data_IF_462701640465
#
_entry.id   IF_462701640465
#
_cell.length_a   1.000
_cell.length_b   1.000
_cell.length_c   1.000
_cell.angle_alpha   90.00
_cell.angle_beta   90.00
_cell.angle_gamma   90.00
#
_symmetry.space_group_name_H-M   'P 1'
#
loop_
_entity.id
_entity.type
_entity.pdbx_description
1 polymer ?
#
# COMPACT_ATOMS: atom_id res chain seq x y z
N UNK A 1 -23.07 -14.98 4.58
CA UNK A 1 -22.03 -14.61 5.49
C UNK A 1 -21.48 -13.34 5.07
N UNK A 2 -21.34 -12.79 3.67
CA UNK A 2 -20.73 -11.91 3.20
C UNK A 2 -21.04 -9.82 3.62
N UNK A 3 -21.97 -9.70 4.18
CA UNK A 3 -22.23 -8.64 4.29
C UNK A 3 -21.77 -8.16 6.10
N UNK A 4 -21.94 -9.41 6.79
CA UNK A 4 -21.61 -9.30 7.97
C UNK A 4 -20.18 -8.97 8.20
N UNK A 5 -19.27 -9.43 7.70
CA UNK A 5 -17.71 -8.82 7.43
C UNK A 5 -17.54 -7.28 7.20
N UNK A 6 -18.66 -7.03 6.09
CA UNK A 6 -18.20 -5.71 5.81
C UNK A 6 -18.91 -4.67 6.99
N UNK A 7 -19.74 -5.67 7.69
CA UNK A 7 -20.32 -4.60 8.83
C UNK A 7 -19.64 -4.11 10.28
N UNK A 8 -19.39 -5.44 10.16
CA UNK A 8 -17.96 -5.53 11.78
C UNK A 8 -16.98 -4.35 11.25
N UNK A 9 -16.38 -5.18 10.05
CA UNK A 9 -15.22 -3.82 9.75
C UNK A 9 -15.76 -2.21 9.87
N UNK A 10 -16.63 -1.84 9.30
CA UNK A 10 -16.85 -0.61 9.31
C UNK A 10 -17.46 -0.26 11.20
N UNK A 11 -17.56 -1.19 11.74
CA UNK A 11 -17.99 -0.64 12.72
C UNK A 11 -16.88 -0.85 13.96
N UNK A 12 -15.36 -1.78 13.73
CA UNK A 12 -14.26 -1.68 14.18
C UNK A 12 -13.63 -0.29 13.37
N UNK A 13 -13.91 0.28 12.62
CA UNK A 13 -13.32 1.04 11.65
C UNK A 13 -13.86 2.57 12.65
N UNK A 14 -14.99 2.38 12.52
CA UNK A 14 -16.11 3.51 13.30
C UNK A 14 -15.94 3.99 14.64
N UNK A 15 -15.65 2.73 15.77
CA UNK A 15 -14.71 2.59 17.16
C UNK A 15 -12.64 3.24 17.01
N UNK A 16 -12.21 2.85 15.94
CA UNK A 16 -10.94 3.42 15.15
C UNK A 16 -10.60 4.95 15.38
N UNK A 17 -11.42 5.17 14.70
CA UNK A 17 -11.42 6.86 13.90
C UNK A 17 -12.81 7.34 14.40
N UNK A 18 -13.28 7.86 15.22
CA UNK A 18 -14.41 8.89 15.55
C UNK A 18 -14.71 9.70 14.05
N UNK A 19 -15.76 10.38 14.39
CA UNK A 19 -15.80 10.77 12.74
C UNK A 19 -15.67 12.59 13.53
N UNK A 20 -15.69 12.80 15.01
CA UNK A 20 -14.48 14.22 14.71
C UNK A 20 -13.38 14.54 14.54
N UNK A 21 -12.87 13.05 14.31
CA UNK A 21 -11.07 12.90 14.37
C UNK A 21 -10.52 12.91 12.56
N UNK A 22 -11.88 12.55 11.81
CA UNK A 22 -11.99 12.72 10.25
C UNK A 22 -11.41 13.83 9.45
N UNK A 23 -11.42 14.68 9.94
CA UNK A 23 -11.33 15.87 9.44
C UNK A 23 -11.89 16.20 7.76
N UNK A 24 -13.42 15.78 7.98
CA UNK A 24 -13.96 15.77 6.46
C UNK A 24 -13.97 14.55 5.73
N UNK A 25 -12.66 13.82 5.92
CA UNK A 25 -12.54 13.01 5.24
C UNK A 25 -14.28 11.65 5.24
N UNK A 26 -14.07 11.07 3.73
CA UNK A 26 -15.54 10.46 4.02
C UNK A 26 -14.90 8.94 3.70
N UNK A 27 -15.28 7.96 4.07
CA UNK A 27 -15.01 6.62 4.17
C UNK A 27 -16.01 6.15 3.61
N UNK A 28 -15.51 4.77 2.79
CA UNK A 28 -15.91 4.21 1.89
C UNK A 28 -15.58 2.49 1.62
N UNK A 29 -16.17 1.62 1.99
CA UNK A 29 -15.93 -0.02 2.20
C UNK A 29 -16.83 -0.74 1.06
N UNK A 30 -15.96 -1.36 0.56
CA UNK A 30 -16.27 -2.07 -0.81
C UNK A 30 -15.76 -3.28 -0.56
N UNK A 31 -16.54 -4.77 -0.58
CA UNK A 31 -15.89 -5.89 -0.89
C UNK A 31 -15.63 -6.58 -2.06
N UNK A 32 -14.63 -7.28 -2.16
CA UNK A 32 -13.87 -7.53 -3.74
C UNK A 32 -12.89 -8.42 -3.47
N UNK A 33 -12.12 -8.94 -4.83
CA UNK A 33 -11.07 -9.60 -4.68
C UNK A 33 -10.02 -8.19 -5.77
N UNK A 34 -8.76 -8.21 -5.13
CA UNK A 34 -7.65 -7.13 -5.75
C UNK A 34 -7.02 -8.00 -7.04
N UNK A 35 -7.48 -9.00 -7.39
CA UNK A 35 -7.14 -9.95 -8.53
C UNK A 35 -8.39 -9.90 -9.53
N UNK A 36 -9.69 -9.12 -9.45
CA UNK A 36 -10.91 -8.92 -10.17
C UNK A 36 -10.70 -7.76 -10.77
N UNK A 37 -10.60 -7.48 -11.84
CA UNK A 37 -10.46 -6.12 -12.27
C UNK A 37 -12.62 -5.52 -12.23
N UNK A 38 -13.16 -6.47 -12.67
CA UNK A 38 -14.69 -5.37 -12.08
C UNK A 38 -14.99 -4.84 -10.65
N UNK A 39 -14.23 -5.74 -9.61
CA UNK A 39 -14.03 -5.01 -8.27
C UNK A 39 -13.56 -4.10 -8.16
N UNK A 40 -11.88 -3.62 -9.15
CA UNK A 40 -11.08 -2.97 -9.19
C UNK A 40 -12.07 -1.57 -9.58
N UNK A 41 -12.86 -1.64 -10.55
CA UNK A 41 -13.39 -0.60 -11.13
C UNK A 41 -14.42 -0.01 -10.46
N UNK A 42 -15.71 -0.71 -9.49
CA UNK A 42 -16.13 -0.51 -8.94
C UNK A 42 -16.04 0.73 -7.51
N UNK A 43 -14.35 0.45 -7.12
CA UNK A 43 -13.83 1.25 -6.39
C UNK A 43 -12.89 2.85 -6.80
N UNK A 44 -13.08 2.60 -8.32
CA UNK A 44 -12.66 3.77 -9.31
C UNK A 44 -10.97 3.40 -8.66
N UNK A 45 -10.18 2.43 -9.09
CA UNK A 45 -8.84 2.21 -8.18
C UNK A 45 -7.98 3.02 -9.72
N UNK A 46 -8.00 3.01 -10.44
CA UNK A 46 -7.60 3.47 -11.64
C UNK A 46 -7.04 4.95 -11.76
N UNK A 47 -8.30 5.47 -11.32
CA UNK A 47 -8.73 6.60 -11.83
C UNK A 47 -8.25 7.73 -10.02
N UNK A 48 -8.00 6.87 -9.19
CA UNK A 48 -7.51 7.23 -7.85
C UNK A 48 -6.47 8.51 -7.74
N UNK A 49 -6.65 9.42 -7.24
CA UNK A 49 -5.38 10.32 -6.85
C UNK A 49 -3.90 9.29 -6.33
N UNK A 50 -4.18 8.47 -5.23
CA UNK A 50 -2.99 7.35 -5.20
C UNK A 50 -4.04 6.48 -4.67
N UNK A 51 -3.14 5.03 -5.29
CA UNK A 51 -3.86 3.48 -4.70
C UNK A 51 -2.33 2.93 -3.92
N UNK A 52 -3.52 2.67 -2.76
CA UNK A 52 -2.44 2.03 -1.78
C UNK A 52 -2.68 0.18 -2.15
N UNK A 53 -1.39 -0.72 -2.49
CA UNK A 53 -2.14 -2.04 -2.28
C UNK A 53 -1.16 -1.98 -1.13
N UNK A 54 -1.96 -3.07 -0.19
CA UNK A 54 -1.50 -3.49 1.25
C UNK A 54 -1.00 -4.89 0.97
N UNK A 55 -0.09 -5.03 1.81
CA UNK A 55 0.25 -6.74 1.81
C UNK A 55 -0.53 -7.43 2.53
N UNK A 56 -1.48 -8.43 2.56
CA UNK A 56 -2.25 -9.33 3.45
C UNK A 56 -1.19 -9.71 4.70
N UNK A 57 -2.24 -9.29 5.99
CA UNK A 57 -1.38 -9.54 7.13
C UNK A 57 -2.50 -10.81 7.80
N UNK A 58 -3.82 -10.91 7.49
CA UNK A 58 -4.84 -11.23 8.15
C UNK A 58 -4.65 -12.63 8.50
N UNK A 59 -3.36 -13.55 7.36
CA UNK A 59 -3.42 -14.93 8.08
C UNK A 59 -2.32 -15.28 8.49
N UNK A 60 -2.18 -14.39 9.78
CA UNK A 60 -0.90 -14.91 10.85
C UNK A 60 -1.45 -16.12 11.35
N UNK A 61 -0.84 -17.27 10.94
CA UNK A 61 -0.86 -18.76 11.48
C UNK A 61 -0.51 -18.79 12.61
N UNK A 62 -1.83 -19.00 13.94
CA UNK A 62 -1.57 -19.35 14.78
C UNK A 62 -0.24 -20.85 14.97
N UNK A 63 0.49 -20.28 15.65
CA UNK A 63 1.92 -20.99 16.43
C UNK A 63 1.17 -21.71 17.61
N UNK A 64 0.53 -22.77 16.81
CA UNK A 64 0.23 -24.33 18.13
C UNK A 64 0.16 -25.58 17.58
N UNK A 65 0.54 -26.44 18.09
CA UNK A 65 0.22 -27.81 17.21
C UNK A 65 1.44 -28.63 16.11
N UNK A 66 2.09 -29.06 17.20
CA UNK A 66 3.42 -29.93 16.57
C UNK A 66 2.46 -31.28 16.02
N UNK A 67 2.50 -31.05 14.32
CA UNK A 67 3.18 -32.59 14.12
C UNK A 67 4.18 -32.34 12.84
N UNK A 68 5.30 -33.53 13.17
CA UNK A 68 6.36 -33.71 12.01
C UNK A 68 5.68 -34.61 11.23
N UNK A 69 5.48 -34.05 9.84
CA UNK A 69 5.56 -35.06 8.46
C UNK A 69 5.30 -34.78 7.31
N UNK A 70 4.67 -33.40 7.25
CA UNK A 70 4.15 -33.22 5.96
C UNK A 70 5.05 -32.04 4.92
N UNK A 71 5.89 -32.80 4.13
CA UNK A 71 6.63 -31.30 3.76
C UNK A 71 5.98 -31.03 2.18
N UNK A 72 4.38 -30.99 1.99
CA UNK A 72 3.47 -30.51 1.13
C UNK A 72 2.24 -30.18 1.67
N UNK A 73 2.20 -29.55 2.80
CA UNK A 73 0.90 -28.24 3.30
C UNK A 73 0.91 -27.21 3.06
N UNK A 74 0.45 -27.35 1.74
CA UNK A 74 0.40 -25.99 0.36
C UNK A 74 -0.92 -24.77 1.68
N UNK A 75 -0.44 -24.50 2.27
CA UNK A 75 -1.24 -23.50 3.21
C UNK A 75 -0.73 -22.56 4.57
N UNK A 76 0.44 -22.36 4.08
CA UNK A 76 1.35 -21.25 4.65
C UNK A 76 1.95 -20.19 3.58
N UNK A 77 0.53 -19.22 3.84
CA UNK A 77 0.95 -17.99 2.76
C UNK A 77 2.38 -17.21 3.48
N UNK A 78 3.14 -17.19 2.65
CA UNK A 78 4.97 -16.83 2.76
C UNK A 78 4.85 -15.81 2.64
N UNK A 79 5.51 -14.48 3.10
CA UNK A 79 5.40 -13.41 2.35
C UNK A 79 5.67 -13.29 0.73
N UNK A 80 6.32 -14.36 0.41
CA UNK A 80 6.47 -14.47 -1.21
C UNK A 80 4.97 -14.67 -2.25
N UNK A 81 4.24 -15.16 -1.24
CA UNK A 81 3.26 -15.55 -1.95
C UNK A 81 1.81 -14.11 -1.77
N UNK A 82 2.24 -12.91 -0.68
CA UNK A 82 1.71 -12.02 -0.63
C UNK A 82 2.20 -11.03 -1.33
N UNK A 83 3.41 -10.97 -1.13
CA UNK A 83 3.97 -10.28 -2.23
C UNK A 83 3.73 -10.47 -4.05
N UNK A 84 3.64 -11.49 -4.22
CA UNK A 84 2.90 -12.17 -5.64
C UNK A 84 1.34 -11.72 -5.49
N UNK A 85 0.53 -11.54 -4.83
CA UNK A 85 -0.30 -10.99 -4.97
C UNK A 85 -0.40 -9.13 -5.24
N UNK A 86 0.46 -8.62 -4.47
CA UNK A 86 1.23 -7.39 -4.56
C UNK A 86 0.74 -6.85 -5.84
N UNK A 87 1.69 -7.86 -6.60
CA UNK A 87 2.37 -7.81 -8.06
C UNK A 87 1.84 -8.00 -8.86
N UNK A 88 0.30 -8.75 -8.78
CA UNK A 88 -0.22 -9.11 -9.78
C UNK A 88 -1.33 -8.04 -9.32
N UNK A 89 -1.82 -7.43 -8.69
CA UNK A 89 -2.98 -6.92 -8.29
C UNK A 89 -1.67 -5.13 -9.21
N UNK A 90 -0.61 -4.85 -8.57
CA UNK A 90 -0.03 -3.91 -9.51
C UNK A 90 0.00 -3.60 -11.05
N UNK A 91 0.28 -5.04 -11.22
CA UNK A 91 0.52 -5.52 -12.81
C UNK A 91 -1.02 -5.15 -13.38
N UNK A 92 -1.95 -5.63 -12.86
CA UNK A 92 -3.53 -5.49 -12.92
C UNK A 92 -3.90 -3.91 -13.35
N UNK A 93 -3.61 -3.50 -12.32
CA UNK A 93 -3.81 -1.46 -11.83
C UNK A 93 -3.30 -1.14 -13.12
N UNK A 94 -2.25 -1.30 -13.32
CA UNK A 94 -1.62 -1.07 -14.41
C UNK A 94 -1.78 -1.06 -15.89
N UNK A 95 -2.46 -2.06 -16.35
CA UNK A 95 -2.62 -2.66 -17.72
C UNK A 95 -4.40 -1.74 -17.86
N UNK A 96 -4.89 -2.06 -16.50
CA UNK A 96 -6.18 -1.49 -16.78
C UNK A 96 -6.97 -0.03 -17.48
N UNK A 97 -5.28 0.77 -17.16
CA UNK A 97 -5.27 1.91 -17.90
C UNK A 97 -5.43 2.00 -19.54
N UNK A 98 -4.54 0.89 -19.91
CA UNK A 98 -4.09 0.60 -21.27
C UNK A 98 -5.28 -0.10 -22.12
N UNK A 99 -6.32 -0.45 -21.23
CA UNK A 99 -7.33 -1.38 -22.23
C UNK A 99 -7.83 -0.64 -23.28
N UNK A 100 -7.82 -1.10 -24.77
CA UNK A 100 -7.98 0.14 -25.47
C UNK A 100 -9.73 -0.38 -25.91
N UNK A 101 -10.29 1.53 -24.95
CA UNK A 101 -11.74 1.68 -25.10
C UNK A 101 -12.11 2.47 -23.69
N UNK A 102 -11.12 2.36 -22.68
CA UNK A 102 -11.32 3.46 -20.93
C UNK A 102 -10.40 4.72 -21.59
N UNK A 103 -9.32 4.85 -22.35
CA UNK A 103 -8.77 6.16 -22.80
C UNK A 103 -10.14 7.18 -23.73
N UNK A 104 -10.42 7.65 -22.40
CA UNK A 104 -11.32 9.14 -22.35
C UNK A 104 -10.81 10.24 -21.78
N UNK A 105 -9.62 10.18 -21.32
CA UNK A 105 -9.25 11.30 -20.65
C UNK A 105 -7.77 11.32 -20.71
N UNK A 106 -6.80 12.36 -20.71
CA UNK A 106 -5.71 13.38 -20.86
C UNK A 106 -4.69 11.90 -19.96
N UNK A 107 -3.79 11.47 -20.02
CA UNK A 107 -2.63 11.36 -19.44
C UNK A 107 -1.92 11.81 -18.06
N UNK A 108 -2.70 13.24 -17.93
CA UNK A 108 -2.40 13.93 -16.98
C UNK A 108 -3.12 13.57 -15.22
N UNK A 109 -4.25 12.60 -15.79
CA UNK A 109 -5.61 12.39 -14.36
C UNK A 109 -5.32 11.05 -13.87
N UNK A 110 -3.94 9.97 -14.09
CA UNK A 110 -3.75 8.80 -13.45
C UNK A 110 -2.85 8.92 -11.96
N UNK A 111 -3.13 8.87 -11.54
CA UNK A 111 -2.54 9.08 -9.69
C UNK A 111 -1.91 7.97 -9.19
N UNK A 112 -0.89 7.85 -8.38
CA UNK A 112 0.13 6.57 -8.33
C UNK A 112 -0.54 5.61 -7.69
N UNK A 113 0.32 4.34 -7.96
CA UNK A 113 0.24 3.43 -6.94
C UNK A 113 0.89 2.93 -6.01
N UNK A 114 0.96 2.60 -5.01
CA UNK A 114 2.35 2.61 -3.81
C UNK A 114 1.61 0.85 -3.70
N UNK A 115 2.87 0.13 -4.06
CA UNK A 115 2.47 -1.58 -3.31
C UNK A 115 3.43 -1.71 -2.32
N UNK A 116 2.87 -2.30 -1.13
CA UNK A 116 4.11 -2.72 -0.09
C UNK A 116 4.57 -3.95 -0.63
N UNK A 117 5.93 -4.26 0.03
CA UNK A 117 6.82 -5.30 -0.37
C UNK A 117 7.28 -5.74 0.31
N UNK A 118 7.24 -7.03 0.84
CA UNK A 118 7.99 -7.56 1.82
C UNK A 118 9.57 -8.66 1.40
N UNK A 119 9.58 -8.83 0.41
CA UNK A 119 11.20 -9.57 0.26
C UNK A 119 11.55 -8.86 -0.14
N UNK A 120 12.96 -9.22 -0.43
CA UNK A 120 13.83 -8.55 -1.44
C UNK A 120 13.53 -8.49 -2.95
N UNK A 121 13.24 -9.71 -3.57
CA UNK A 121 13.34 -10.05 -5.20
C UNK A 121 11.83 -9.87 -5.70
N UNK A 122 11.05 -9.13 -4.91
CA UNK A 122 9.55 -8.58 -5.28
C UNK A 122 9.88 -6.94 -6.14
N UNK A 123 10.40 -6.13 -5.57
CA UNK A 123 11.14 -5.10 -6.00
C UNK A 123 11.49 -4.96 -7.22
N UNK A 124 12.23 -5.61 -7.56
CA UNK A 124 12.98 -6.05 -9.14
C UNK A 124 11.78 -6.55 -10.00
N UNK A 125 10.70 -7.97 -9.73
CA UNK A 125 9.97 -7.84 -10.01
C UNK A 125 8.62 -7.06 -10.70
N UNK A 126 8.65 -6.46 -9.83
CA UNK A 126 7.82 -5.44 -9.98
C UNK A 126 7.99 -3.90 -10.89
N UNK A 127 9.50 -3.76 -10.88
CA UNK A 127 9.86 -2.68 -11.46
C UNK A 127 10.09 -2.87 -12.69
N UNK A 128 10.59 -4.74 -13.04
CA UNK A 128 10.59 -4.87 -14.29
C UNK A 128 8.86 -5.10 -15.14
N UNK A 129 8.05 -5.39 -14.38
CA UNK A 129 6.86 -5.60 -15.10
C UNK A 129 5.68 -4.52 -14.80
N UNK A 130 5.59 -3.11 -14.25
CA UNK A 130 4.88 -1.80 -13.92
C UNK A 130 5.82 -1.07 -14.59
N UNK A 131 4.80 -0.22 -14.94
CA UNK A 131 5.07 1.45 -15.16
C UNK A 131 6.02 2.12 -14.55
N UNK A 132 6.47 3.00 -14.63
CA UNK A 132 7.11 4.25 -13.27
C UNK A 132 5.90 4.71 -12.42
N UNK A 133 4.71 4.65 -12.85
CA UNK A 133 3.75 4.96 -11.84
C UNK A 133 3.48 4.29 -10.68
N UNK A 134 3.92 3.01 -10.44
CA UNK A 134 3.62 1.73 -9.42
C UNK A 134 5.08 2.35 -8.85
N UNK A 135 4.77 2.50 -7.76
CA UNK A 135 6.04 2.47 -7.09
C UNK A 135 6.29 1.36 -5.71
N UNK A 136 6.96 0.48 -5.61
CA UNK A 136 7.56 -0.82 -4.50
C UNK A 136 7.84 -0.37 -3.52
N UNK A 137 7.56 -0.69 -2.22
CA UNK A 137 7.82 0.30 -0.76
C UNK A 137 8.22 -0.92 -0.27
N UNK A 138 9.64 -1.24 -0.49
CA UNK A 138 10.27 -2.47 0.44
C UNK A 138 10.08 -2.55 2.15
N UNK A 139 8.78 -3.04 2.46
CA UNK A 139 8.65 -2.31 4.01
C UNK A 139 9.81 -2.89 4.95
N UNK A 140 9.46 -4.21 4.87
CA UNK A 140 11.14 -5.01 5.69
C UNK A 140 12.25 -4.13 5.67
N UNK A 141 13.02 -3.86 4.56
CA UNK A 141 13.96 -3.29 3.96
C UNK A 141 14.49 -1.77 5.10
N UNK A 142 12.90 -1.12 4.74
CA UNK A 142 13.01 0.55 5.40
C UNK A 142 12.88 0.24 6.93
N UNK A 143 12.36 -0.84 7.23
CA UNK A 143 12.04 -0.60 8.79
C UNK A 143 13.43 -1.53 9.51
N UNK A 144 13.86 -2.59 9.01
CA UNK A 144 15.34 -2.89 9.58
C UNK A 144 16.52 -1.82 9.61
N UNK A 145 16.75 -1.00 8.14
CA UNK A 145 17.07 0.08 7.98
C UNK A 145 17.00 1.58 9.19
N UNK A 146 15.91 1.52 9.82
CA UNK A 146 15.30 2.40 10.46
C UNK A 146 15.29 2.03 11.58
N UNK A 147 15.38 0.37 12.29
CA UNK A 147 15.85 0.40 13.55
C UNK A 147 17.14 0.25 13.54
N UNK A 148 18.24 -0.06 12.37
CA UNK A 148 19.69 0.07 12.79
C UNK A 148 19.92 1.46 13.18
N UNK A 149 19.38 2.27 12.43
CA UNK A 149 19.68 3.96 13.10
C UNK A 149 19.28 4.31 14.41
N UNK A 150 18.90 3.37 14.78
CA UNK A 150 17.91 3.46 16.23
C UNK A 150 18.75 3.25 17.18
N UNK A 151 19.23 1.85 16.96
CA UNK A 151 20.48 1.03 17.63
C UNK A 151 21.40 2.00 17.80
N UNK A 152 22.40 2.81 16.53
CA UNK A 152 23.22 3.86 16.85
C UNK A 152 23.04 4.99 17.61
N UNK A 153 21.70 6.00 16.84
CA UNK A 153 21.51 6.64 17.81
C UNK A 153 19.73 6.88 18.08
N UNK A 154 19.02 6.60 19.34
CA UNK A 154 18.48 6.65 19.95
C UNK A 154 17.39 7.37 19.80
N UNK A 155 17.63 8.89 19.56
CA UNK A 155 16.96 10.38 19.46
C UNK A 155 16.48 10.20 18.00
N UNK A 156 16.63 9.45 16.59
CA UNK A 156 16.51 9.07 15.71
C UNK A 156 15.14 8.89 15.18
N UNK A 157 14.98 8.10 16.88
CA UNK A 157 13.19 7.52 16.74
C UNK A 157 12.50 9.03 16.86
N UNK A 158 12.75 10.03 17.87
CA UNK A 158 11.99 10.53 17.96
C UNK A 158 11.72 11.72 16.69
N UNK A 159 13.00 11.84 16.14
CA UNK A 159 12.57 12.89 14.23
C UNK A 159 12.39 11.93 13.89
N UNK A 160 12.41 10.69 13.40
CA UNK A 160 11.28 10.08 12.51
C UNK A 160 9.79 10.18 13.10
N UNK A 161 9.69 9.83 14.29
CA UNK A 161 7.96 9.94 14.21
C UNK A 161 7.59 11.19 14.05
N UNK A 162 8.21 12.46 14.38
CA UNK A 162 7.93 13.91 14.08
C UNK A 162 7.70 14.00 12.43
N UNK A 163 8.43 13.37 11.66
CA UNK A 163 8.97 12.97 10.12
C UNK A 163 7.96 12.51 9.57
N UNK A 164 6.79 11.22 10.16
CA UNK A 164 5.64 10.56 9.84
C UNK A 164 4.55 10.77 10.20
N UNK A 165 4.59 11.80 10.85
CA UNK A 165 3.43 12.73 11.30
C UNK A 165 2.92 13.84 10.54
N UNK A 166 2.00 13.58 9.91
CA UNK A 166 0.90 14.09 9.48
C UNK A 166 0.63 15.66 9.55
N UNK A 167 0.66 15.16 11.17
CA UNK A 167 -0.18 16.34 12.11
C UNK A 167 1.42 17.88 12.13
N UNK A 168 2.41 17.35 12.12
CA UNK A 168 3.96 17.90 12.71
C UNK A 168 3.78 18.82 11.51
N UNK A 169 4.28 19.93 11.51
CA UNK A 169 5.01 21.26 10.60
C UNK A 169 6.39 20.53 9.81
N UNK A 170 6.88 19.68 10.41
CA UNK A 170 8.21 18.78 10.24
C UNK A 170 7.99 18.03 8.97
N UNK A 171 6.70 17.89 8.50
CA UNK A 171 6.43 16.86 7.61
C UNK A 171 7.32 17.60 6.18
N UNK A 172 7.58 16.68 4.97
CA UNK A 172 8.18 16.92 4.20
C UNK A 172 7.42 17.54 3.14
N UNK A 173 7.57 18.58 2.16
CA UNK A 173 6.60 19.01 0.84
C UNK A 173 7.79 19.54 -0.10
N UNK A 174 7.03 18.45 -1.05
CA UNK A 174 8.06 19.19 -2.77
C UNK A 174 6.58 20.25 -3.36
N UNK A 175 7.10 20.94 -3.66
CA UNK A 175 6.60 22.35 -4.16
C UNK A 175 7.35 22.95 -4.80
N UNK A 176 6.65 23.21 -6.03
CA UNK A 176 6.84 23.73 -7.91
C UNK A 176 7.29 25.29 -7.11
N UNK A 177 7.92 25.84 -7.08
CA UNK A 177 8.44 27.78 -6.90
C UNK A 177 9.09 28.16 -8.31
N UNK A 178 8.03 28.38 -9.25
CA UNK A 178 9.00 29.15 -10.44
C UNK A 178 9.63 29.85 -10.63
N UNK A 179 9.57 31.25 -9.42
CA UNK A 179 10.01 32.22 -8.76
C UNK A 179 11.57 31.92 -8.68
N UNK A 180 12.00 30.94 -7.94
CA UNK A 180 13.50 30.42 -8.01
C UNK A 180 14.51 29.91 -9.05
N UNK A 181 13.92 30.18 -10.05
CA UNK A 181 14.76 29.51 -11.15
C UNK A 181 15.96 30.18 -11.51
N UNK A 182 16.95 29.86 -11.26
CA UNK A 182 18.25 30.48 -11.68
C UNK A 182 18.45 30.88 -10.40
N UNK A 183 17.85 30.87 -9.27
CA UNK A 183 18.69 31.21 -7.97
C UNK A 183 19.40 30.21 -7.51
N UNK A 184 20.50 30.55 -7.03
CA UNK A 184 21.60 29.86 -5.56
C UNK A 184 21.06 29.73 -4.79
N UNK A 185 20.33 28.19 -4.27
CA UNK A 185 20.28 28.23 -2.42
C UNK A 185 21.19 28.19 -2.17
#
# INVERSE_FOLDING_TARGET
>A
MKQREKLEQEEVFRRAIPERERRGTRLVFRQGSPLVPADLQLVAASRAGATIIMSDQSRRVWRGGRTPHDPCSLDRRTPDEADAQVIRCAILLDELDDYRGLRTGSAAATGHVVAELRTRSALQILRYSCSPRVVGVPTGQLNARRLVKMVKAPFISWIAGRLFNFENKASNYVQAFPELVGCRV
#
